data_IF_507266262089
#
_entry.id   IF_507266262089
#
_cell.length_a   1.000
_cell.length_b   1.000
_cell.length_c   1.000
_cell.angle_alpha   90.00
_cell.angle_beta   90.00
_cell.angle_gamma   90.00
#
_symmetry.space_group_name_H-M   'P 1'
#
loop_
_entity.id
_entity.type
_entity.pdbx_description
1 polymer ?
#
# COMPACT_ATOMS: atom_id res chain seq x y z
N UNK A 1 -18.16 19.54 -58.33
CA UNK A 1 -17.25 20.18 -57.00
C UNK A 1 -16.53 21.53 -57.10
N UNK A 2 -16.87 22.49 -58.50
CA UNK A 2 -16.53 23.61 -58.54
C UNK A 2 -18.09 24.91 -57.98
N UNK A 3 -19.13 24.43 -57.82
CA UNK A 3 -20.38 24.86 -57.68
C UNK A 3 -20.24 25.08 -56.09
N UNK A 4 -19.94 23.70 -55.44
CA UNK A 4 -19.63 23.64 -54.05
C UNK A 4 -19.09 25.07 -53.53
N UNK A 5 -17.67 24.85 -53.96
CA UNK A 5 -16.80 26.07 -53.51
C UNK A 5 -17.20 27.33 -53.90
N UNK A 6 -17.82 27.79 -54.62
CA UNK A 6 -18.27 29.21 -54.91
C UNK A 6 -19.79 29.43 -54.16
N UNK A 7 -20.17 29.28 -53.48
CA UNK A 7 -21.52 28.66 -52.92
C UNK A 7 -20.76 28.74 -51.24
N UNK A 8 -19.32 28.33 -50.85
CA UNK A 8 -19.06 28.55 -49.49
C UNK A 8 -18.52 29.88 -49.59
N UNK A 9 -18.04 30.39 -50.65
CA UNK A 9 -16.99 31.57 -50.68
C UNK A 9 -18.17 32.73 -50.52
N UNK A 10 -19.11 32.61 -51.60
CA UNK A 10 -20.19 33.91 -50.79
C UNK A 10 -20.79 33.69 -49.84
N UNK A 11 -21.25 32.72 -48.70
CA UNK A 11 -21.54 32.47 -47.59
C UNK A 11 -20.67 33.48 -46.95
N UNK A 12 -19.34 32.72 -46.87
CA UNK A 12 -18.22 33.75 -46.13
C UNK A 12 -18.42 35.16 -46.43
N UNK A 13 -18.07 35.64 -47.57
CA UNK A 13 -18.16 37.05 -47.82
C UNK A 13 -19.41 37.42 -47.05
N UNK A 14 -20.67 36.58 -47.46
CA UNK A 14 -21.61 37.27 -46.41
C UNK A 14 -21.80 37.65 -45.08
N UNK A 15 -21.32 36.56 -44.43
CA UNK A 15 -21.60 36.31 -43.03
C UNK A 15 -20.17 37.46 -42.45
N UNK A 16 -19.03 37.83 -43.62
CA UNK A 16 -18.07 38.89 -43.57
C UNK A 16 -18.59 40.25 -43.34
N UNK A 17 -19.48 40.95 -44.32
CA UNK A 17 -19.91 41.54 -44.55
C UNK A 17 -21.25 42.17 -43.42
N UNK A 18 -22.19 40.77 -43.14
CA UNK A 18 -22.79 41.17 -42.02
C UNK A 18 -22.30 41.11 -40.78
N UNK A 19 -21.38 40.56 -40.57
CA UNK A 19 -20.25 41.28 -39.22
C UNK A 19 -19.98 42.17 -39.04
N UNK A 20 -19.10 42.47 -40.13
CA UNK A 20 -18.63 43.91 -40.20
C UNK A 20 -19.62 45.38 -40.10
N UNK A 21 -20.97 44.98 -40.36
CA UNK A 21 -22.19 46.08 -40.84
C UNK A 21 -22.34 45.90 -39.36
N UNK A 22 -22.84 45.05 -38.44
CA UNK A 22 -22.86 44.91 -37.05
C UNK A 22 -22.14 45.21 -36.20
N UNK A 23 -20.49 45.09 -36.43
CA UNK A 23 -19.85 46.04 -36.20
C UNK A 23 -19.59 47.47 -36.14
N UNK A 24 -19.79 47.67 -36.90
CA UNK A 24 -20.21 49.49 -37.12
C UNK A 24 -21.16 49.93 -36.63
N UNK A 25 -22.18 48.86 -36.61
CA UNK A 25 -23.27 49.83 -36.37
C UNK A 25 -23.89 49.52 -34.34
N UNK A 26 -22.68 48.75 -33.65
CA UNK A 26 -22.70 48.18 -32.80
C UNK A 26 -21.55 48.86 -31.87
N UNK A 27 -20.87 49.60 -32.14
CA UNK A 27 -19.24 50.28 -32.03
C UNK A 27 -18.99 49.70 -30.16
N UNK A 28 -20.36 50.19 -29.39
CA UNK A 28 -20.10 49.52 -28.04
C UNK A 28 -20.09 48.17 -27.87
N UNK A 29 -20.91 47.20 -28.10
CA UNK A 29 -20.57 46.06 -28.23
C UNK A 29 -19.93 45.29 -28.98
N UNK A 30 -19.42 45.99 -30.25
CA UNK A 30 -18.09 45.37 -30.39
C UNK A 30 -16.80 45.72 -29.72
N UNK A 31 -16.57 46.42 -29.10
CA UNK A 31 -15.38 46.71 -28.18
C UNK A 31 -15.61 45.91 -27.12
N UNK A 32 -16.91 46.36 -26.39
CA UNK A 32 -17.50 44.95 -25.35
C UNK A 32 -16.98 43.51 -25.60
N UNK A 33 -17.25 43.19 -26.64
CA UNK A 33 -16.95 41.84 -27.22
C UNK A 33 -15.42 41.06 -27.14
N UNK A 34 -14.91 42.11 -27.67
CA UNK A 34 -13.40 42.47 -28.36
C UNK A 34 -12.53 42.30 -26.70
N UNK A 35 -12.94 42.88 -25.93
CA UNK A 35 -12.61 43.11 -24.92
C UNK A 35 -13.02 41.95 -23.91
N UNK A 36 -13.82 40.91 -23.86
CA UNK A 36 -14.46 39.64 -23.47
C UNK A 36 -13.53 38.61 -23.88
N UNK A 37 -13.06 38.74 -25.60
CA UNK A 37 -12.66 37.46 -26.21
C UNK A 37 -11.20 37.71 -25.60
N UNK A 38 -10.27 38.79 -25.19
CA UNK A 38 -8.98 39.33 -24.90
C UNK A 38 -8.84 38.81 -23.81
N UNK A 39 -9.67 39.35 -22.81
CA UNK A 39 -9.66 38.66 -21.32
C UNK A 39 -9.38 37.39 -21.26
N UNK A 40 -10.72 36.71 -22.01
CA UNK A 40 -10.83 34.88 -22.39
C UNK A 40 -8.82 34.94 -22.34
N UNK A 41 -8.92 34.84 -23.90
CA UNK A 41 -7.70 34.96 -24.40
C UNK A 41 -6.01 34.68 -23.16
N UNK A 42 -6.16 36.03 -22.45
CA UNK A 42 -5.07 36.73 -21.83
C UNK A 42 -5.27 35.50 -20.72
N UNK A 43 -6.55 35.39 -20.07
CA UNK A 43 -6.68 34.15 -18.56
C UNK A 43 -6.30 33.33 -18.71
N UNK A 44 -6.44 32.37 -20.15
CA UNK A 44 -5.66 31.14 -20.99
C UNK A 44 -4.23 31.34 -21.27
N UNK A 45 -3.77 32.34 -21.61
CA UNK A 45 -2.08 32.02 -22.04
C UNK A 45 -1.59 31.99 -20.36
N UNK A 46 -1.63 33.22 -19.89
CA UNK A 46 -0.66 34.07 -18.77
C UNK A 46 -1.46 32.97 -17.45
N UNK A 47 -2.76 33.01 -16.95
CA UNK A 47 -2.77 31.87 -15.88
C UNK A 47 -3.20 30.57 -16.36
N UNK A 48 -4.41 30.14 -16.99
CA UNK A 48 -5.17 28.50 -16.98
C UNK A 48 -3.55 27.45 -17.87
N UNK A 49 -2.90 27.99 -19.00
CA UNK A 49 -1.47 27.43 -19.46
C UNK A 49 -0.82 27.16 -18.10
N UNK A 50 -0.14 28.43 -17.74
CA UNK A 50 1.17 28.25 -17.26
C UNK A 50 0.77 27.43 -15.40
N UNK A 51 -0.64 27.59 -15.16
CA UNK A 51 -1.29 26.93 -13.60
C UNK A 51 -1.31 25.25 -14.03
N UNK A 52 -1.84 25.02 -15.40
CA UNK A 52 -1.69 23.57 -15.51
C UNK A 52 -0.41 23.18 -15.91
N UNK A 53 0.30 23.90 -16.48
CA UNK A 53 1.96 23.17 -16.83
C UNK A 53 2.42 22.94 -14.92
N UNK A 54 2.38 23.59 -14.28
CA UNK A 54 2.59 24.16 -13.00
C UNK A 54 2.57 22.74 -12.18
N UNK A 55 0.85 22.43 -11.95
CA UNK A 55 0.60 21.58 -11.54
C UNK A 55 0.51 20.12 -12.28
N UNK A 56 0.70 19.77 -13.06
CA UNK A 56 1.06 18.66 -13.70
C UNK A 56 2.99 18.07 -13.47
N UNK A 57 3.42 19.65 -12.93
CA UNK A 57 4.89 19.53 -12.69
C UNK A 57 5.20 19.00 -11.26
N UNK A 58 4.43 19.56 -10.71
CA UNK A 58 4.47 19.27 -8.94
C UNK A 58 3.51 18.36 -8.72
N UNK A 59 2.54 17.69 -8.93
CA UNK A 59 1.68 17.08 -8.54
C UNK A 59 1.90 15.73 -8.16
N UNK A 60 3.30 15.13 -9.35
CA UNK A 60 3.97 13.83 -9.13
C UNK A 60 4.76 14.42 -7.72
N UNK A 61 4.86 15.08 -7.32
CA UNK A 61 6.47 15.40 -5.93
C UNK A 61 5.32 15.11 -4.85
N UNK A 62 4.39 15.50 -4.78
CA UNK A 62 3.27 14.97 -3.85
C UNK A 62 2.70 14.18 -3.59
N UNK A 63 2.71 13.48 -4.92
CA UNK A 63 2.24 11.75 -5.03
C UNK A 63 2.96 11.13 -4.62
N UNK A 64 4.46 11.71 -5.20
CA UNK A 64 5.77 11.04 -4.19
C UNK A 64 5.81 10.65 -2.79
N UNK A 65 5.11 11.91 -2.37
CA UNK A 65 5.16 12.05 -0.78
C UNK A 65 4.08 11.49 -0.24
N UNK A 66 3.19 11.31 -0.56
CA UNK A 66 1.76 10.23 -0.27
C UNK A 66 2.05 8.86 -0.26
N UNK A 67 2.81 8.59 -1.71
CA UNK A 67 3.24 6.88 -1.68
C UNK A 67 4.63 6.88 -0.68
N UNK A 68 5.09 7.59 -0.01
CA UNK A 68 6.30 7.27 0.83
C UNK A 68 5.52 7.34 2.32
N UNK A 69 4.60 8.14 2.60
CA UNK A 69 4.00 7.94 3.72
C UNK A 69 2.78 6.80 3.75
N UNK A 70 2.59 6.39 2.56
CA UNK A 70 2.07 4.55 2.19
C UNK A 70 2.66 4.09 2.67
N UNK A 71 4.02 3.46 2.19
CA UNK A 71 5.09 2.92 2.60
C UNK A 71 5.45 3.08 3.92
N UNK A 72 6.03 4.19 4.48
CA UNK A 72 6.21 3.88 6.01
C UNK A 72 5.16 3.34 7.13
N UNK A 73 4.11 3.77 6.83
CA UNK A 73 2.46 2.97 7.47
C UNK A 73 2.27 1.36 6.95
N UNK A 74 2.95 1.04 6.09
CA UNK A 74 2.97 -0.37 5.78
C UNK A 74 3.89 -0.94 6.83
N UNK A 75 5.45 -0.08 6.67
CA UNK A 75 6.05 -0.85 7.60
C UNK A 75 6.01 -0.60 9.03
N UNK A 76 5.27 0.00 9.39
CA UNK A 76 4.89 0.44 10.80
C UNK A 76 3.43 -0.77 11.17
N UNK A 77 2.75 -1.22 10.25
CA UNK A 77 1.99 -2.39 10.39
C UNK A 77 2.62 -3.42 10.67
N UNK A 78 3.45 -4.14 9.26
CA UNK A 78 4.43 -4.93 9.63
C UNK A 78 5.16 -4.99 11.02
N UNK A 79 5.72 -3.92 11.73
CA UNK A 79 6.74 -3.80 12.46
C UNK A 79 5.62 -4.51 13.95
N UNK A 80 4.61 -4.00 13.72
CA UNK A 80 3.68 -4.18 15.01
C UNK A 80 3.07 -6.41 14.38
N UNK A 81 3.15 -6.40 13.68
CA UNK A 81 3.05 -8.02 13.25
C UNK A 81 4.34 -8.87 13.37
N UNK A 82 5.19 -8.34 13.67
CA UNK A 82 6.40 -8.88 13.68
C UNK A 82 6.92 -9.93 14.57
N UNK A 83 7.27 -11.38 14.42
CA UNK A 83 7.67 -12.12 15.01
C UNK A 83 8.71 -11.76 15.97
N UNK A 84 10.21 -11.28 15.57
CA UNK A 84 10.98 -11.57 15.86
C UNK A 84 12.15 -10.44 15.39
N UNK A 85 13.34 -9.72 15.72
CA UNK A 85 13.84 -8.58 15.11
C UNK A 85 14.62 -9.23 13.70
N UNK A 86 14.43 -8.75 13.20
CA UNK A 86 15.07 -8.38 11.63
C UNK A 86 14.25 -9.44 10.76
N UNK A 87 13.04 -9.59 10.85
CA UNK A 87 12.03 -10.62 10.33
C UNK A 87 10.90 -10.14 9.77
N UNK A 88 10.67 -10.22 8.49
CA UNK A 88 9.38 -9.20 8.44
C UNK A 88 7.99 -10.21 8.82
N UNK A 89 6.91 -9.61 8.83
CA UNK A 89 5.62 -9.96 9.37
C UNK A 89 5.08 -10.92 7.98
N UNK A 90 4.55 -12.39 9.03
CA UNK A 90 4.18 -13.14 8.34
C UNK A 90 2.37 -12.91 7.38
N UNK A 91 1.78 -11.57 8.03
CA UNK A 91 0.64 -10.90 7.92
C UNK A 91 1.08 -10.07 6.41
N UNK A 92 1.75 -9.93 6.05
CA UNK A 92 2.32 -8.92 4.80
C UNK A 92 1.58 -8.90 3.37
N UNK A 93 0.80 -10.06 3.19
CA UNK A 93 -0.13 -10.87 2.59
C UNK A 93 -1.68 -9.59 2.97
N UNK A 94 -1.77 -9.89 3.99
CA UNK A 94 -2.69 -9.07 4.70
C UNK A 94 -3.16 -7.51 4.79
N UNK A 95 -1.83 -7.52 5.15
CA UNK A 95 -1.50 -5.60 4.60
C UNK A 95 -1.96 -5.31 3.85
N UNK A 96 -0.97 -5.68 2.41
CA UNK A 96 -0.97 -5.14 1.73
C UNK A 96 -2.53 -5.28 0.76
N UNK A 97 -3.22 -6.91 1.31
CA UNK A 97 -5.10 -6.52 0.99
C UNK A 97 -5.69 -5.73 1.71
N UNK A 98 -5.23 -5.34 2.33
CA UNK A 98 -6.29 -4.19 3.18
C UNK A 98 -7.24 -5.36 4.47
N UNK A 99 -6.77 -6.57 4.33
CA UNK A 99 -8.00 -7.52 5.15
C UNK A 99 -7.48 -7.93 7.22
N UNK A 100 -6.37 -7.08 7.34
CA UNK A 100 -6.25 -7.12 8.41
C UNK A 100 -7.18 -6.83 9.42
N UNK A 101 -8.20 -8.07 10.64
CA UNK A 101 -8.48 -7.60 11.56
C UNK A 101 -7.94 -6.88 12.68
N UNK A 102 -8.99 -6.44 13.47
CA UNK A 102 -8.74 -5.60 14.65
C UNK A 102 -8.17 -6.90 15.82
N UNK A 103 -8.50 -8.09 15.31
CA UNK A 103 -8.77 -9.19 15.99
C UNK A 103 -6.63 -9.60 15.87
N UNK A 104 -6.44 -9.70 14.68
CA UNK A 104 -4.93 -9.72 14.26
C UNK A 104 -4.17 -9.04 14.81
N UNK A 105 -4.61 -7.07 14.69
CA UNK A 105 -3.86 -6.46 15.41
C UNK A 105 -3.66 -6.71 17.05
N UNK A 106 -5.02 -6.95 17.64
CA UNK A 106 -4.67 -7.39 18.80
C UNK A 106 -3.34 -8.22 19.13
N UNK A 107 -3.75 -9.29 18.47
CA UNK A 107 -2.58 -10.38 18.44
C UNK A 107 -1.26 -9.99 17.96
N UNK A 108 -0.98 -9.05 17.06
CA UNK A 108 0.20 -8.95 17.00
C UNK A 108 1.02 -7.77 17.95
N UNK A 109 0.26 -7.00 18.69
CA UNK A 109 0.83 -6.30 19.90
C UNK A 109 0.51 -6.81 21.13
N UNK A 110 0.36 -7.98 21.32
CA UNK A 110 0.81 -8.93 22.34
C UNK A 110 2.01 -8.90 22.95
N UNK A 111 2.91 -8.94 22.31
CA UNK A 111 4.81 -9.80 22.51
C UNK A 111 5.46 -8.19 22.44
N UNK A 112 4.55 -7.09 22.26
CA UNK A 112 5.36 -5.64 21.69
C UNK A 112 4.88 -5.02 23.04
N UNK A 113 6.21 -4.34 23.39
CA UNK A 113 6.54 -2.91 24.40
C UNK A 113 7.07 -2.08 24.21
N UNK A 114 7.21 -1.05 24.78
CA UNK A 114 7.58 0.72 24.62
C UNK A 114 8.94 0.60 24.38
N UNK A 115 9.80 0.00 25.24
CA UNK A 115 11.69 0.16 25.34
C UNK A 115 11.93 -0.66 26.62
N UNK A 116 12.84 -1.14 26.30
CA UNK A 116 13.75 -2.20 27.17
C UNK A 116 13.68 -2.07 28.15
N UNK A 117 12.64 -1.16 29.21
CA UNK A 117 12.92 -1.04 30.84
C UNK A 117 11.18 -1.94 31.05
N UNK A 118 10.67 -2.23 30.29
CA UNK A 118 9.45 -3.25 29.97
C UNK A 118 9.79 -4.66 30.23
N UNK A 119 10.92 -5.00 29.65
CA UNK A 119 10.94 -6.42 30.59
C UNK A 119 11.74 -6.93 31.69
N UNK A 120 11.02 -6.38 32.44
CA UNK A 120 11.24 -6.72 34.16
C UNK A 120 10.63 -7.81 34.58
N UNK A 121 9.47 -8.52 34.26
CA UNK A 121 8.84 -9.62 34.15
C UNK A 121 10.10 -10.65 33.30
N UNK A 122 10.56 -11.45 34.19
CA UNK A 122 11.37 -13.26 33.56
C UNK A 122 10.71 -14.02 32.99
N UNK A 123 9.65 -14.20 33.35
CA UNK A 123 8.77 -15.30 33.06
C UNK A 123 8.73 -14.48 31.78
N UNK A 124 8.47 -13.52 31.23
CA UNK A 124 7.63 -13.12 29.38
C UNK A 124 8.86 -12.13 29.10
N UNK A 125 9.57 -11.74 29.59
CA UNK A 125 11.11 -10.62 29.27
C UNK A 125 11.25 -11.37 27.58
N UNK A 126 11.44 -12.73 27.54
CA UNK A 126 12.20 -13.07 26.32
C UNK A 126 11.18 -13.65 24.91
N UNK A 127 10.01 -13.30 25.00
CA UNK A 127 8.87 -12.79 24.68
C UNK A 127 8.70 -11.89 23.92
N UNK A 128 8.76 -11.15 24.87
CA UNK A 128 8.42 -9.56 24.35
C UNK A 128 9.94 -8.69 23.24
N UNK A 129 9.13 -7.89 22.31
CA UNK A 129 9.84 -7.11 21.44
C UNK A 129 9.69 -5.73 21.74
N UNK A 130 10.78 -4.79 21.88
CA UNK A 130 10.40 -3.12 22.15
C UNK A 130 10.55 -2.73 20.84
N UNK A 131 9.57 -2.42 20.57
CA UNK A 131 9.04 -1.33 19.25
C UNK A 131 9.21 0.07 19.14
N UNK A 132 8.69 0.87 20.79
CA UNK A 132 8.55 2.35 20.50
C UNK A 132 9.15 3.22 19.89
N UNK A 133 10.67 3.14 19.83
CA UNK A 133 11.59 3.68 19.41
C UNK A 133 11.44 3.74 18.11
N UNK A 134 11.05 2.43 17.19
CA UNK A 134 10.75 2.41 15.77
C UNK A 134 9.44 3.31 15.33
N UNK A 135 8.56 3.02 16.38
CA UNK A 135 7.27 3.88 15.81
C UNK A 135 7.74 5.27 16.03
N UNK A 136 8.01 6.05 16.86
CA UNK A 136 8.02 6.97 17.27
C UNK A 136 8.65 7.63 15.44
N UNK A 137 9.96 7.07 15.18
CA UNK A 137 10.87 7.66 13.94
C UNK A 137 9.60 7.42 12.94
N UNK A 138 9.14 6.81 12.82
CA UNK A 138 8.11 6.30 11.72
C UNK A 138 6.67 7.10 11.99
N UNK A 139 6.55 7.63 12.49
CA UNK A 139 5.27 8.40 13.08
C UNK A 139 5.91 10.30 12.63
N UNK A 140 7.33 10.12 13.71
CA UNK A 140 8.06 11.70 13.04
C UNK A 140 8.43 11.64 11.80
N UNK A 141 8.75 10.38 10.98
CA UNK A 141 8.62 10.99 9.14
C UNK A 141 7.45 10.89 8.50
N UNK A 142 6.54 10.28 8.62
CA UNK A 142 5.48 10.76 8.32
C UNK A 142 4.44 12.01 8.57
N UNK A 143 5.07 12.45 9.53
CA UNK A 143 4.41 13.88 10.03
C UNK A 143 4.96 15.05 9.31
N UNK A 144 6.65 14.41 9.25
CA UNK A 144 7.16 15.81 8.42
C UNK A 144 6.74 15.95 6.47
N UNK A 145 6.75 14.21 6.07
CA UNK A 145 6.26 14.23 5.33
C UNK A 145 4.76 15.29 4.68
N UNK A 146 3.96 14.77 5.56
CA UNK A 146 2.12 15.87 5.79
C UNK A 146 2.76 17.13 5.89
N UNK A 147 3.59 17.67 6.40
CA UNK A 147 3.95 18.95 6.37
C UNK A 147 4.03 19.04 5.54
N UNK A 148 5.24 18.99 4.32
CA UNK A 148 5.53 18.99 3.08
C UNK A 148 4.64 19.43 2.17
N UNK A 149 3.86 17.97 1.71
CA UNK A 149 2.31 17.71 1.51
C UNK A 149 1.42 19.34 1.75
N UNK A 150 1.50 19.61 2.69
CA UNK A 150 1.05 20.92 3.22
C UNK A 150 1.54 22.02 2.76
N UNK A 151 2.36 21.93 2.81
CA UNK A 151 3.39 23.29 1.98
C UNK A 151 2.98 23.51 0.22
N UNK A 152 2.29 21.91 -0.14
CA UNK A 152 2.32 22.23 -1.31
C UNK A 152 0.63 22.02 -2.07
N UNK A 153 -0.40 22.37 -1.00
CA UNK A 153 -1.89 22.34 -0.70
C UNK A 153 -2.34 22.72 -2.16
N UNK A 154 -2.23 23.51 -2.44
CA UNK A 154 -2.45 23.92 -3.95
C UNK A 154 -2.52 22.95 -5.12
N UNK A 155 -1.68 21.73 -4.72
CA UNK A 155 -1.65 20.64 -5.74
C UNK A 155 -1.85 19.00 -4.92
N UNK A 156 -3.02 19.43 -3.88
CA UNK A 156 -3.57 18.53 -3.33
C UNK A 156 -4.85 18.66 -3.64
N UNK A 157 -5.94 17.40 -3.29
CA UNK A 157 -7.41 17.68 -2.82
C UNK A 157 -7.85 17.72 -1.57
N UNK A 158 -8.71 18.27 -1.28
CA UNK A 158 -9.40 18.94 0.05
C UNK A 158 -9.25 17.22 0.75
N UNK A 159 -9.40 16.16 -0.27
CA UNK A 159 -10.10 14.93 0.43
C UNK A 159 -8.66 14.23 1.29
N UNK A 160 -7.51 14.78 0.18
CA UNK A 160 -6.26 13.61 0.57
C UNK A 160 -5.93 14.65 1.85
N UNK A 161 -5.81 15.73 1.98
CA UNK A 161 -5.39 16.76 2.86
C UNK A 161 -6.35 16.69 4.23
N UNK A 162 -7.43 15.71 4.15
CA UNK A 162 -8.48 15.74 5.16
C UNK A 162 -7.94 14.09 5.61
N UNK A 163 -7.68 13.31 5.02
CA UNK A 163 -7.39 12.12 5.22
C UNK A 163 -6.06 11.97 5.88
N UNK A 164 -4.64 13.02 5.29
CA UNK A 164 -3.55 13.19 5.76
C UNK A 164 -3.27 13.88 7.12
N UNK A 165 -4.75 14.83 7.63
CA UNK A 165 -4.66 15.44 9.20
C UNK A 165 -5.46 14.34 9.94
N UNK A 166 -6.04 13.09 9.52
CA UNK A 166 -6.78 12.10 9.95
C UNK A 166 -5.72 11.14 10.71
N UNK A 167 -4.72 10.90 10.06
CA UNK A 167 -3.56 9.60 9.74
C UNK A 167 -2.97 10.75 11.21
N UNK A 168 -2.41 12.09 10.83
CA UNK A 168 -1.31 13.12 11.59
C UNK A 168 -2.11 12.81 13.02
N UNK A 169 -3.43 13.12 13.17
CA UNK A 169 -4.00 12.66 14.93
C UNK A 169 -4.03 11.51 15.57
N UNK A 170 -4.43 10.36 14.38
CA UNK A 170 -4.17 9.12 14.71
C UNK A 170 -2.97 8.83 15.36
N UNK A 171 -1.86 9.40 14.87
CA UNK A 171 -0.46 9.02 15.37
C UNK A 171 0.07 9.88 16.84
N UNK A 172 -1.04 10.88 16.70
CA UNK A 172 -0.69 11.86 17.96
C UNK A 172 -1.04 11.26 19.24
N UNK A 173 -2.34 10.38 19.12
CA UNK A 173 -3.40 10.45 20.11
C UNK A 173 -2.74 9.76 21.06
N UNK A 174 -1.71 8.93 20.64
CA UNK A 174 -0.69 8.82 22.43
C UNK A 174 0.99 9.33 22.04
N UNK A 175 1.26 9.42 23.54
CA UNK A 175 2.45 10.42 22.91
C UNK A 175 3.46 9.54 23.30
N UNK A 176 4.12 8.99 21.88
CA UNK A 176 5.35 8.24 21.82
C UNK A 176 6.76 9.10 21.88
N UNK A 177 6.67 10.00 22.82
CA UNK A 177 7.91 10.69 22.98
C UNK A 177 9.09 10.50 23.37
N UNK A 178 10.35 11.12 22.70
CA UNK A 178 11.49 10.51 22.84
C UNK A 178 11.78 10.57 24.49
N UNK A 179 11.58 10.83 25.45
CA UNK A 179 11.50 10.97 26.83
C UNK A 179 10.50 10.06 27.00
N UNK A 180 9.32 9.48 27.04
CA UNK A 180 8.56 7.99 27.30
C UNK A 180 9.24 7.60 27.07
N UNK A 181 9.86 7.38 25.70
CA UNK A 181 10.41 5.81 25.10
C UNK A 181 12.07 5.74 26.05
N UNK A 182 12.30 6.69 26.70
CA UNK A 182 13.96 6.55 26.95
C UNK A 182 13.51 6.40 28.73
N UNK A 183 12.14 6.93 29.19
CA UNK A 183 11.55 6.77 30.71
C UNK A 183 12.17 5.19 31.20
N UNK A 184 12.72 5.48 32.06
CA UNK A 184 12.84 3.90 33.23
C UNK A 184 10.88 3.68 33.58
N UNK A 185 10.19 2.24 33.23
CA UNK A 185 8.71 2.23 33.11
C UNK A 185 9.09 2.18 35.14
N UNK A 186 10.17 1.70 35.81
CA UNK A 186 10.39 1.43 37.29
C UNK A 186 10.03 2.96 37.60
N UNK A 187 10.34 3.82 37.22
CA UNK A 187 10.90 5.20 38.01
C UNK A 187 9.33 6.36 37.66
N UNK A 188 8.02 5.87 36.63
CA UNK A 188 7.12 6.63 36.64
C UNK A 188 6.01 6.47 37.23
N UNK A 189 5.92 5.11 37.15
CA UNK A 189 4.33 4.18 37.84
C UNK A 189 4.95 2.84 38.45
N UNK A 190 5.85 2.62 39.49
CA UNK A 190 6.00 1.24 39.33
C UNK A 190 5.84 -0.05 38.14
N UNK A 191 5.89 -0.83 38.48
CA UNK A 191 6.09 -1.72 37.13
C UNK A 191 4.78 -1.95 37.00
N UNK A 192 4.32 -1.51 35.67
CA UNK A 192 2.86 -1.82 35.45
C UNK A 192 2.27 -3.06 35.19
N UNK A 193 1.19 -3.48 35.64
CA UNK A 193 0.61 -4.95 35.76
C UNK A 193 1.06 -5.50 34.24
N UNK A 194 0.90 -4.91 33.32
CA UNK A 194 1.14 -5.47 31.64
C UNK A 194 1.74 -4.55 31.14
N UNK A 195 2.83 -5.16 30.78
CA UNK A 195 4.08 -4.27 29.99
C UNK A 195 4.26 -4.33 28.78
N UNK A 196 2.84 -3.96 28.35
CA UNK A 196 2.99 -4.26 26.90
C UNK A 196 2.19 -2.85 25.81
N UNK A 197 1.64 -3.07 24.95
CA UNK A 197 1.29 -1.95 24.30
C UNK A 197 -0.25 -2.19 23.48
N UNK A 198 -0.85 -3.15 23.31
CA UNK A 198 -2.03 -3.91 23.29
C UNK A 198 -3.03 -3.26 23.52
N UNK A 199 -3.74 -2.00 24.69
CA UNK A 199 -4.13 -0.65 25.16
C UNK A 199 -4.40 -0.10 23.79
N UNK A 200 -3.25 0.17 23.13
CA UNK A 200 -3.48 0.91 21.24
C UNK A 200 -4.45 -0.05 20.40
N UNK A 201 -5.02 -1.09 20.75
CA UNK A 201 -5.04 -1.94 19.55
C UNK A 201 -6.57 -1.37 18.87
N UNK A 202 -7.10 -0.26 19.51
CA UNK A 202 -8.22 0.58 18.51
C UNK A 202 -7.42 1.52 17.68
N UNK A 203 -6.80 2.54 18.60
CA UNK A 203 -5.73 3.33 17.40
C UNK A 203 -5.26 3.03 16.59
N UNK A 204 -4.14 1.58 16.75
CA UNK A 204 -3.46 0.78 15.58
C UNK A 204 -4.86 0.54 14.47
N UNK A 205 -6.08 0.23 14.78
CA UNK A 205 -6.95 -0.21 14.29
C UNK A 205 -7.66 0.56 13.10
N UNK A 206 -7.82 2.06 13.68
CA UNK A 206 -8.31 2.97 13.14
C UNK A 206 -6.96 3.89 12.38
N UNK A 207 -5.78 4.08 12.83
CA UNK A 207 -4.53 4.50 11.58
C UNK A 207 -4.71 3.17 10.82
N UNK A 208 -5.52 1.78 10.84
CA UNK A 208 -5.28 0.63 9.58
C UNK A 208 -6.36 1.02 8.91
N UNK A 209 -7.61 1.80 9.25
CA UNK A 209 -8.25 1.91 8.11
C UNK A 209 -8.12 2.88 7.52
N UNK A 210 -7.71 4.07 8.01
CA UNK A 210 -7.15 5.12 7.08
C UNK A 210 -5.59 4.95 6.25
N UNK A 211 -5.40 3.85 6.65
CA UNK A 211 -3.89 3.35 5.72
C UNK A 211 -4.78 2.59 4.39
N UNK A 212 -5.56 2.05 5.09
CA UNK A 212 -6.28 1.15 3.18
C UNK A 212 -7.02 2.45 2.37
N UNK A 213 -7.46 3.49 3.19
CA UNK A 213 -7.82 4.75 2.37
C UNK A 213 -6.97 5.55 1.33
N UNK A 214 -6.00 5.38 2.15
CA UNK A 214 -4.54 5.89 1.63
C UNK A 214 -4.09 5.36 0.57
N UNK A 215 -3.95 4.04 0.41
CA UNK A 215 -3.77 2.97 -0.25
C UNK A 215 -4.78 2.93 -1.87
N UNK A 216 -6.09 2.72 -1.21
CA UNK A 216 -6.90 3.30 -2.68
C UNK A 216 -6.02 4.60 -3.16
N UNK A 217 -5.51 5.51 -2.99
CA UNK A 217 -5.52 7.35 -3.53
C UNK A 217 -4.21 6.69 -4.10
N UNK A 218 -3.30 6.07 -3.52
CA UNK A 218 -1.89 5.73 -4.08
C UNK A 218 -1.70 4.92 -4.92
N UNK A 219 -2.78 3.70 -5.19
CA UNK A 219 -2.33 2.74 -6.33
C UNK A 219 -3.48 2.96 -7.13
N UNK A 220 -4.62 3.70 -7.25
CA UNK A 220 -5.72 3.53 -8.07
C UNK A 220 -5.76 4.96 -8.24
N UNK A 221 -5.49 6.24 -7.57
CA UNK A 221 -6.22 8.00 -8.17
C UNK A 221 -4.86 8.52 -8.73
N UNK A 222 -3.54 8.39 -8.07
CA UNK A 222 -2.28 8.92 -8.65
C UNK A 222 -2.09 8.39 -10.18
N UNK A 223 -1.56 9.62 -10.41
CA UNK A 223 -0.73 9.50 -11.69
C UNK A 223 0.92 8.91 -11.41
N UNK A 224 1.45 9.01 -10.40
CA UNK A 224 2.64 8.82 -10.11
C UNK A 224 2.84 6.99 -10.50
N UNK A 225 3.78 6.62 -11.54
CA UNK A 225 3.67 5.58 -11.90
C UNK A 225 5.35 4.79 -11.55
N UNK A 226 6.69 4.05 -10.79
CA UNK A 226 7.03 3.98 -10.70
C UNK A 226 7.51 1.89 -11.00
N UNK A 227 8.25 1.95 -10.47
CA UNK A 227 8.55 0.24 -10.34
C UNK A 227 7.56 -0.40 -9.13
N UNK A 228 7.55 0.53 -7.88
CA UNK A 228 7.39 -0.17 -6.49
C UNK A 228 6.02 -0.12 -7.13
N UNK A 229 5.40 1.07 -7.00
CA UNK A 229 3.74 1.10 -7.44
C UNK A 229 3.34 0.12 -8.22
N UNK A 230 3.94 -0.22 -9.26
CA UNK A 230 3.67 -1.26 -9.84
C UNK A 230 3.32 -2.85 -9.18
N UNK A 231 4.53 -3.13 -8.69
CA UNK A 231 4.71 -3.90 -7.81
C UNK A 231 3.68 -4.31 -6.33
N UNK A 232 3.43 -2.72 -6.09
CA UNK A 232 2.69 -3.01 -5.02
C UNK A 232 1.07 -3.12 -5.41
N UNK A 233 0.84 -2.68 -6.46
CA UNK A 233 -0.82 -2.80 -7.09
C UNK A 233 -0.51 -4.05 -7.35
N UNK A 234 0.25 -4.63 -8.38
CA UNK A 234 -0.13 -6.34 -8.11
C UNK A 234 -0.30 -7.26 -7.11
N UNK A 235 0.08 -7.00 -6.05
CA UNK A 235 -0.12 -7.32 -4.54
C UNK A 235 -1.08 -7.03 -4.34
N UNK A 236 -1.84 -5.73 -3.89
CA UNK A 236 -2.65 -5.11 -4.04
C UNK A 236 -3.80 -5.58 -4.89
N UNK A 237 -4.17 -5.96 -5.32
CA UNK A 237 -5.21 -6.72 -6.56
C UNK A 237 -5.21 -8.15 -6.33
N UNK A 238 -4.11 -8.54 -6.16
CA UNK A 238 -3.86 -10.39 -5.64
C UNK A 238 -4.84 -10.54 -4.69
N UNK A 239 -4.31 -9.74 -3.51
CA UNK A 239 -4.30 -9.87 -2.07
C UNK A 239 -6.07 -9.32 -1.82
N UNK A 240 -6.53 -8.34 -2.79
CA UNK A 240 -7.57 -8.42 -2.22
C UNK A 240 -8.68 -9.00 -2.91
N UNK A 241 -8.78 -9.75 -4.07
CA UNK A 241 -9.29 -10.89 -4.49
C UNK A 241 -8.98 -10.69 -5.72
N UNK A 242 -9.01 -9.38 -6.46
CA UNK A 242 -9.24 -8.29 -7.64
C UNK A 242 -8.64 -9.05 -9.03
N UNK A 243 -8.99 -10.33 -9.26
CA UNK A 243 -8.04 -10.97 -9.60
C UNK A 243 -8.10 -10.94 -11.21
N UNK A 244 -9.27 -10.49 -11.82
CA UNK A 244 -9.31 -9.64 -13.10
C UNK A 244 -8.69 -8.34 -13.19
N UNK A 245 -8.91 -7.87 -12.29
CA UNK A 245 -8.26 -6.24 -12.80
C UNK A 245 -6.31 -6.46 -12.13
N UNK A 246 -6.35 -7.36 -11.50
CA UNK A 246 -4.99 -7.83 -11.73
C UNK A 246 -4.11 -8.02 -12.96
N UNK A 247 -4.45 -9.33 -13.72
CA UNK A 247 -4.81 -9.85 -14.87
C UNK A 247 -4.63 -8.56 -15.91
N UNK A 248 -5.48 -7.54 -15.97
CA UNK A 248 -5.25 -6.50 -16.85
C UNK A 248 -4.51 -5.56 -16.84
N UNK A 249 -3.90 -5.54 -15.20
CA UNK A 249 -2.88 -4.52 -14.80
C UNK A 249 -1.07 -4.87 -15.55
N UNK A 250 -1.46 -5.96 -15.36
CA UNK A 250 -0.24 -6.79 -15.63
C UNK A 250 0.30 -6.84 -16.94
N UNK A 251 -0.98 -7.03 -17.87
CA UNK A 251 -0.77 -7.33 -19.75
C UNK A 251 -0.63 -5.80 -20.43
N UNK A 252 -1.30 -4.91 -19.26
CA UNK A 252 -1.27 -3.19 -19.59
C UNK A 252 0.12 -2.51 -19.48
N UNK A 253 0.65 -3.17 -18.70
CA UNK A 253 2.21 -2.81 -18.38
C UNK A 253 3.12 -3.24 -18.58
N UNK A 254 3.27 -4.77 -19.19
CA UNK A 254 4.00 -5.81 -19.55
C UNK A 254 5.53 -5.67 -19.87
N UNK A 255 5.55 -4.25 -20.28
CA UNK A 255 6.37 -3.65 -21.60
C UNK A 255 7.56 -3.10 -20.31
N UNK A 256 6.62 -2.31 -19.25
CA UNK A 256 7.55 -1.06 -18.51
C UNK A 256 8.80 -1.95 -17.44
N UNK A 257 9.11 -2.75 -17.08
CA UNK A 257 9.45 -3.63 -16.28
C UNK A 257 9.97 -5.03 -16.48
N UNK A 258 10.64 -4.79 -17.72
CA UNK A 258 11.95 -6.29 -18.15
C UNK A 258 11.93 -7.10 -16.93
N UNK A 259 12.64 -6.38 -16.18
CA UNK A 259 13.30 -6.75 -15.25
C UNK A 259 12.26 -7.61 -14.05
N UNK A 260 11.01 -7.39 -13.68
CA UNK A 260 10.00 -7.88 -13.17
C UNK A 260 9.21 -8.54 -13.37
N UNK A 261 9.56 -9.36 -14.75
CA UNK A 261 8.45 -9.93 -15.66
C UNK A 261 8.27 -11.04 -14.91
N UNK A 262 9.57 -12.18 -14.56
CA UNK A 262 8.94 -13.23 -13.09
C UNK A 262 7.96 -12.97 -12.50
N UNK A 263 8.08 -11.89 -12.07
CA UNK A 263 7.80 -11.36 -10.67
C UNK A 263 5.99 -11.42 -11.05
N UNK A 264 5.72 -10.56 -12.18
CA UNK A 264 4.35 -10.00 -12.60
C UNK A 264 3.54 -11.20 -13.14
N UNK A 265 4.52 -12.39 -13.77
CA UNK A 265 3.92 -13.77 -14.42
C UNK A 265 3.77 -14.57 -13.54
N UNK A 266 4.23 -14.92 -12.30
CA UNK A 266 3.81 -15.35 -11.11
C UNK A 266 2.60 -15.13 -10.38
N UNK A 267 2.01 -13.85 -10.72
CA UNK A 267 1.06 -13.27 -9.73
C UNK A 267 -0.07 -13.08 -10.78
N UNK A 268 0.18 -13.24 -12.14
CA UNK A 268 -0.58 -13.82 -13.53
C UNK A 268 -1.14 -15.18 -12.98
N UNK A 269 -0.02 -15.98 -13.14
CA UNK A 269 -0.58 -17.50 -13.05
C UNK A 269 -1.08 -17.67 -11.77
N UNK A 270 -1.23 -17.16 -10.86
CA UNK A 270 -1.85 -17.33 -9.71
C UNK A 270 -3.11 -16.74 -9.87
N UNK A 271 -3.43 -15.86 -10.26
CA UNK A 271 -4.75 -15.09 -10.91
C UNK A 271 -5.58 -16.19 -11.70
N UNK A 272 -4.84 -16.43 -12.90
CA UNK A 272 -5.77 -17.36 -13.46
C UNK A 272 -5.81 -18.78 -12.75
N UNK A 273 -5.28 -18.80 -11.96
CA UNK A 273 -5.37 -20.26 -10.70
C UNK A 273 -6.75 -20.07 -9.91
N UNK A 274 -6.96 -18.54 -9.40
CA UNK A 274 -8.01 -18.23 -8.81
C UNK A 274 -9.59 -18.10 -9.65
N UNK A 275 -9.04 -18.02 -10.65
CA UNK A 275 -10.50 -17.59 -11.74
C UNK A 275 -10.66 -19.39 -12.35
N UNK A 276 -10.32 -20.20 -11.59
CA UNK A 276 -10.43 -21.76 -12.42
C UNK A 276 -9.95 -22.05 -13.51
N UNK A 277 -9.06 -20.96 -14.39
CA UNK A 277 -8.09 -21.42 -15.34
C UNK A 277 -7.04 -21.90 -15.01
N UNK A 278 -7.02 -23.48 -15.18
CA UNK A 278 -6.13 -23.86 -14.51
C UNK A 278 -5.08 -24.55 -15.48
N UNK A 279 -5.61 -24.55 -17.25
CA UNK A 279 -5.16 -24.66 -18.23
C UNK A 279 -3.45 -23.66 -18.51
N UNK A 280 -4.39 -22.16 -17.86
CA UNK A 280 -3.22 -21.40 -18.39
C UNK A 280 -2.33 -20.67 -17.38
N UNK A 281 -2.60 -21.30 -15.80
CA UNK A 281 -1.69 -21.36 -14.88
C UNK A 281 -1.00 -22.27 -15.26
N UNK A 282 -0.83 -23.68 -15.00
CA UNK A 282 -0.25 -24.93 -15.50
C UNK A 282 0.95 -24.49 -16.77
N UNK A 283 0.71 -23.69 -18.02
CA UNK A 283 1.55 -23.39 -19.01
C UNK A 283 2.60 -22.38 -18.28
N UNK A 284 1.51 -21.45 -17.90
CA UNK A 284 2.21 -19.92 -18.00
C UNK A 284 3.77 -20.71 -16.68
N UNK A 285 3.26 -21.00 -15.70
CA UNK A 285 4.27 -22.23 -14.55
C UNK A 285 5.38 -22.54 -15.35
N UNK A 286 5.04 -23.53 -15.97
CA UNK A 286 6.29 -24.60 -17.12
C UNK A 286 6.93 -23.22 -17.52
N UNK A 287 6.36 -22.46 -18.10
CA UNK A 287 7.19 -21.86 -19.00
C UNK A 287 8.25 -20.54 -17.96
N UNK A 288 7.48 -20.09 -16.81
CA UNK A 288 8.76 -19.25 -16.11
C UNK A 288 9.80 -20.16 -15.37
N UNK A 289 9.23 -21.44 -14.99
CA UNK A 289 10.35 -22.43 -14.55
C UNK A 289 11.05 -23.18 -15.15
N UNK A 290 11.00 -23.32 -16.16
CA UNK A 290 11.68 -23.70 -17.58
C UNK A 290 13.34 -23.22 -17.47
N UNK A 291 13.13 -21.83 -17.47
CA UNK A 291 14.63 -20.88 -16.97
C UNK A 291 15.33 -20.37 -15.88
N UNK A 292 14.55 -21.51 -14.98
CA UNK A 292 14.49 -21.58 -13.52
C UNK A 292 15.07 -19.87 -13.18
N UNK A 293 14.41 -19.69 -12.92
CA UNK A 293 14.68 -17.78 -12.28
C UNK A 293 15.13 -17.47 -10.87
N UNK A 294 15.19 -16.77 -10.33
CA UNK A 294 15.24 -16.31 -9.41
C UNK A 294 16.85 -17.03 -8.52
N UNK A 295 17.73 -16.85 -9.42
CA UNK A 295 19.45 -17.21 -9.45
C UNK A 295 19.21 -19.01 -9.66
N UNK A 296 18.29 -19.67 -10.27
CA UNK A 296 17.71 -20.70 -10.31
C UNK A 296 17.65 -21.71 -8.90
N UNK A 297 17.05 -21.23 -7.98
CA UNK A 297 16.86 -22.00 -6.57
C UNK A 297 15.03 -21.68 -6.53
N UNK A 298 14.55 -23.32 -6.41
CA UNK A 298 13.19 -23.08 -6.14
C UNK A 298 12.81 -22.32 -4.58
N UNK A 299 13.45 -22.31 -4.06
CA UNK A 299 13.40 -22.27 -2.85
C UNK A 299 12.55 -20.80 -2.49
N UNK A 300 13.50 -19.74 -3.21
CA UNK A 300 13.59 -17.93 -3.66
C UNK A 300 12.36 -17.55 -4.70
N UNK A 301 11.32 -18.89 -4.70
CA UNK A 301 10.19 -18.92 -5.50
C UNK A 301 8.79 -19.26 -4.73
N UNK A 302 9.30 -19.41 -3.20
CA UNK A 302 7.85 -20.13 -2.11
C UNK A 302 7.14 -19.26 -2.07
N UNK A 303 7.24 -18.16 -2.01
CA UNK A 303 6.42 -16.84 -2.01
C UNK A 303 4.80 -16.86 -2.49
N UNK A 304 5.36 -17.65 -4.00
CA UNK A 304 4.33 -18.32 -5.11
C UNK A 304 3.94 -19.65 -5.14
N UNK A 305 4.59 -20.26 -4.62
CA UNK A 305 4.35 -21.78 -4.65
C UNK A 305 3.81 -22.57 -3.54
N UNK A 306 4.21 -22.41 -2.06
CA UNK A 306 3.70 -22.75 -1.08
C UNK A 306 2.32 -23.07 -0.59
N UNK A 307 0.83 -22.93 -1.39
CA UNK A 307 -0.22 -23.38 -1.47
C UNK A 307 -0.32 -24.41 -2.03
N UNK A 308 0.79 -24.50 -3.23
CA UNK A 308 -0.05 -25.84 -4.29
C UNK A 308 1.98 -27.29 -3.93
N UNK A 309 2.15 -27.26 -2.67
CA UNK A 309 3.27 -28.17 -2.52
C UNK A 309 2.39 -29.56 -2.54
N UNK A 310 1.13 -29.68 -2.76
CA UNK A 310 0.15 -31.25 -2.63
C UNK A 310 -0.32 -30.94 -4.06
N UNK A 311 0.07 -30.20 -5.09
CA UNK A 311 -0.51 -30.47 -6.28
C UNK A 311 0.11 -30.91 -7.27
N UNK A 312 -0.14 -32.24 -7.09
CA UNK A 312 0.47 -33.48 -8.28
C UNK A 312 1.22 -32.79 -9.88
N UNK A 313 0.15 -32.26 -10.52
CA UNK A 313 0.15 -31.89 -11.86
C UNK A 313 1.67 -30.59 -11.79
N UNK A 314 1.60 -29.43 -10.72
CA UNK A 314 2.51 -28.49 -10.52
C UNK A 314 3.68 -29.39 -10.25
N UNK A 315 3.96 -30.20 -9.22
CA UNK A 315 4.98 -31.42 -8.84
C UNK A 315 5.48 -31.71 -9.74
N UNK A 316 4.45 -32.36 -10.66
CA UNK A 316 5.52 -33.05 -12.26
C UNK A 316 5.87 -32.02 -12.89
N UNK A 317 5.64 -30.71 -12.89
CA UNK A 317 6.58 -29.63 -14.15
C UNK A 317 7.74 -29.16 -13.10
N UNK A 318 7.83 -28.98 -12.17
CA UNK A 318 8.79 -28.41 -11.43
C UNK A 318 9.57 -29.06 -11.35
N UNK A 319 9.58 -30.67 -11.22
CA UNK A 319 10.34 -31.87 -11.50
C UNK A 319 10.89 -32.17 -12.72
N UNK A 320 11.19 -31.68 -13.93
CA UNK A 320 11.13 -31.83 -15.24
C UNK A 320 12.92 -30.59 -14.93
N UNK A 321 13.09 -29.46 -14.28
CA UNK A 321 13.73 -28.63 -14.02
C UNK A 321 14.41 -28.70 -12.96
N UNK A 322 13.87 -29.20 -11.72
CA UNK A 322 14.70 -28.83 -10.12
C UNK A 322 15.20 -30.57 -10.25
N UNK A 323 16.44 -30.91 -9.43
CA UNK A 323 16.32 -32.27 -8.39
C UNK A 323 15.19 -32.43 -7.47
N UNK A 324 14.99 -33.49 -7.27
CA UNK A 324 14.31 -34.18 -6.04
C UNK A 324 15.03 -33.53 -4.66
N UNK A 325 16.36 -33.35 -4.26
CA UNK A 325 16.51 -32.45 -3.60
C UNK A 325 16.25 -31.34 -3.38
N UNK A 326 16.35 -30.83 -4.54
CA UNK A 326 15.73 -28.95 -4.05
C UNK A 326 14.62 -28.84 -4.04
N UNK A 327 13.67 -29.47 -4.69
CA UNK A 327 12.25 -29.96 -4.29
C UNK A 327 11.94 -30.52 -2.71
N UNK A 328 12.75 -30.96 -2.32
CA UNK A 328 12.55 -31.48 -0.60
C UNK A 328 13.13 -30.28 0.35
N UNK A 329 14.23 -29.78 0.10
CA UNK A 329 14.57 -28.81 0.23
C UNK A 329 13.77 -27.28 0.47
N UNK A 330 12.78 -26.95 -0.39
CA UNK A 330 12.06 -26.27 -0.98
C UNK A 330 10.53 -26.69 0.17
N UNK A 331 10.26 -27.60 0.23
CA UNK A 331 8.98 -28.27 1.10
C UNK A 331 9.60 -27.91 2.65
N UNK A 332 10.82 -28.56 3.17
CA UNK A 332 11.23 -28.46 4.39
C UNK A 332 11.06 -27.21 5.02
N UNK A 333 11.34 -25.80 3.80
CA UNK A 333 11.78 -24.61 4.18
C UNK A 333 10.53 -24.01 4.48
N UNK A 334 9.24 -24.47 3.45
CA UNK A 334 7.75 -24.11 3.76
C UNK A 334 7.41 -24.24 5.21
N UNK A 335 7.56 -25.99 5.38
CA UNK A 335 7.24 -26.03 6.59
C UNK A 335 7.50 -25.58 8.19
N UNK A 336 8.54 -25.59 8.30
CA UNK A 336 9.74 -24.47 8.95
C UNK A 336 8.76 -23.47 9.14
N UNK A 337 8.99 -22.41 7.65
CA UNK A 337 7.87 -20.86 7.87
C UNK A 337 6.46 -21.42 8.41
N UNK A 338 5.71 -22.25 8.16
CA UNK A 338 4.50 -22.66 8.86
C UNK A 338 4.74 -23.25 10.23
N UNK A 339 5.73 -24.05 10.83
CA UNK A 339 5.99 -23.84 12.54
C UNK A 339 6.11 -22.71 12.89
N UNK A 340 6.99 -21.89 12.35
CA UNK A 340 6.84 -20.01 12.82
C UNK A 340 5.84 -19.17 12.91
N UNK A 341 5.00 -19.69 12.10
CA UNK A 341 4.09 -18.68 12.07
C UNK A 341 3.03 -19.22 12.83
N UNK A 342 2.80 -20.56 13.59
CA UNK A 342 1.90 -21.38 14.57
C UNK A 342 2.70 -20.97 15.85
N UNK A 343 3.87 -20.78 16.07
CA UNK A 343 4.59 -20.72 17.00
C UNK A 343 4.14 -18.88 17.83
N UNK A 344 4.50 -18.01 16.54
CA UNK A 344 3.84 -16.91 16.89
C UNK A 344 2.50 -16.95 17.10
N UNK A 345 1.21 -17.28 16.55
CA UNK A 345 0.41 -17.37 17.02
C UNK A 345 -0.04 -17.71 18.73
N UNK A 346 0.61 -18.89 19.13
CA UNK A 346 0.60 -19.75 20.07
C UNK A 346 1.40 -18.65 21.46
N UNK A 347 2.54 -18.32 20.97
CA UNK A 347 3.29 -17.50 21.49
C UNK A 347 2.36 -16.17 22.15
N UNK A 348 1.57 -15.87 21.32
CA UNK A 348 1.02 -14.30 21.33
C UNK A 348 -0.36 -14.64 22.03
N UNK A 349 -0.81 -15.65 21.97
CA UNK A 349 -2.03 -16.18 22.71
C UNK A 349 -1.71 -16.42 23.99
N UNK A 350 -0.77 -16.88 24.36
CA UNK A 350 -0.34 -17.46 25.63
C UNK A 350 0.13 -16.09 26.60
N UNK A 351 0.88 -15.36 25.77
CA UNK A 351 0.86 -13.90 26.47
C UNK A 351 -0.35 -13.40 26.68
N UNK A 352 -1.17 -13.26 25.89
CA UNK A 352 -2.94 -12.75 26.01
C UNK A 352 -3.49 -12.92 27.37
N UNK A 353 -3.41 -14.47 27.44
CA UNK A 353 -3.65 -15.22 29.09
C UNK A 353 -3.18 -14.98 30.00
N UNK A 354 -1.81 -14.67 29.67
CA UNK A 354 -0.78 -15.11 30.78
C UNK A 354 -1.80 -12.89 31.69
N UNK A 355 -1.64 -12.00 30.33
CA UNK A 355 -1.97 -10.73 30.66
C UNK A 355 -3.30 -10.81 31.38
N UNK A 356 -4.05 -11.41 30.72
CA UNK A 356 -5.69 -11.18 31.45
C UNK A 356 -5.88 -11.81 32.64
N UNK A 357 -4.71 -13.03 33.13
CA UNK A 357 -4.80 -13.50 34.71
C UNK A 357 -4.14 -12.47 35.71
N UNK A 358 -3.14 -10.94 35.21
CA UNK A 358 -3.06 -10.19 36.03
C UNK A 358 -3.70 -8.78 36.12
N UNK A 359 -4.68 -8.74 34.77
CA UNK A 359 -5.60 -8.05 34.92
C UNK A 359 -6.82 -8.16 34.30
N UNK A 360 -7.91 -8.26 35.11
CA UNK A 360 -9.19 -9.01 34.75
C UNK A 360 -10.32 -8.00 33.91
N UNK A 361 -9.91 -7.01 33.86
CA UNK A 361 -9.98 -6.45 32.51
C UNK A 361 -9.86 -6.64 31.12
N UNK A 362 -9.15 -7.53 31.25
CA UNK A 362 -8.68 -7.96 29.46
C UNK A 362 -9.46 -9.43 29.82
N UNK A 363 -10.00 -9.82 28.11
CA UNK A 363 -10.46 -10.43 27.29
C UNK A 363 -9.20 -11.38 26.86
N UNK A 364 -9.20 -12.59 27.20
CA UNK A 364 -7.80 -13.45 26.28
C UNK A 364 -8.43 -13.53 25.01
N UNK A 365 -7.74 -13.72 24.30
CA UNK A 365 -7.95 -13.80 22.92
C UNK A 365 -8.17 -15.54 22.57
N UNK A 366 -9.24 -16.21 22.38
CA UNK A 366 -9.49 -17.64 22.15
C UNK A 366 -9.07 -18.29 21.06
N UNK A 367 -9.04 -19.78 21.14
CA UNK A 367 -8.62 -20.31 19.75
C UNK A 367 -9.75 -20.90 19.61
N UNK A 368 -10.12 -19.41 18.82
CA UNK A 368 -11.12 -20.03 17.47
C UNK A 368 -11.59 -18.52 16.40
N UNK A 369 -11.23 -17.15 16.54
CA UNK A 369 -11.24 -16.36 15.73
C UNK A 369 -10.50 -16.22 14.79
N UNK A 370 -9.37 -16.92 14.47
CA UNK A 370 -8.31 -16.83 13.53
C UNK A 370 -8.04 -18.03 12.80
N UNK A 371 -8.67 -19.04 12.52
CA UNK A 371 -9.24 -20.29 11.55
C UNK A 371 -9.21 -19.46 10.19
N UNK A 372 -7.63 -19.33 9.65
CA UNK A 372 -7.94 -19.11 8.08
C UNK A 372 -8.32 -20.08 7.56
#
# INVERSE_FOLDING_TARGET
MEHYFTECFLLIDKIYIDFYNWAKNSIFYYQFFLSIVSAIIFWLVFSHIPESKKYKSLRPIVELDMYQIYSSLFHLFDLIMRYKDASPSFFQEKIRGGTLSRNDIKLGLQNKCLNASYLFDPKISHLLMPIGEQIFESSKKIEQLIDKIFSFNQFSSPIELLLLEKIRQELKKYDYDERRIKENAVSVTGFPSVPVIYYREENFYDLYKLFIELQDIVLNRNNYFDRNIFIFKIQYLFYSGQYQQCINHINKNRNYFSEDINFSQNYYALCQYQIDNKKEFYKTIDNIYKERPYNGSLVSSRSFLKDFTEDEKLINILKKYYTEEEYEYFKVTIEQEKEHFDLFMNTNRSLSKYHANKDFRLIPIEDGENKL
#
